data_IF_894731952887
#
_entry.id   IF_894731952887
#
_cell.length_a   1.000
_cell.length_b   1.000
_cell.length_c   1.000
_cell.angle_alpha   90.00
_cell.angle_beta   90.00
_cell.angle_gamma   90.00
#
_symmetry.space_group_name_H-M   'P 1'
#
loop_
_entity.id
_entity.type
_entity.pdbx_description
1 polymer ?
#
# COMPACT_ATOMS: atom_id res chain seq x y z
N UNK A 1 -7.79 11.16 -3.15
CA UNK A 1 -7.34 9.55 -2.32
C UNK A 1 -8.79 9.20 -1.69
N UNK A 2 -9.24 7.96 -1.41
CA UNK A 2 -9.77 7.30 -0.73
C UNK A 2 -9.06 6.07 0.33
N UNK A 3 -9.37 5.96 1.16
CA UNK A 3 -8.85 4.95 1.82
C UNK A 3 -10.17 3.52 2.38
N UNK A 4 -9.66 2.53 1.99
CA UNK A 4 -10.97 1.38 1.90
C UNK A 4 -9.92 0.16 3.01
N UNK A 5 -10.99 -0.36 3.08
CA UNK A 5 -11.17 -2.27 4.00
C UNK A 5 -11.73 -3.09 3.02
N UNK A 6 -10.56 -4.04 2.72
CA UNK A 6 -11.60 -4.97 1.13
C UNK A 6 -11.65 -6.27 1.88
N UNK A 7 -12.57 -7.14 1.24
CA UNK A 7 -12.96 -8.13 2.14
C UNK A 7 -12.07 -9.27 2.56
N UNK A 8 -10.68 -9.40 2.15
CA UNK A 8 -9.61 -9.70 2.85
C UNK A 8 -9.07 -8.69 4.20
N UNK A 9 -9.47 -7.79 4.73
CA UNK A 9 -9.30 -7.09 6.21
C UNK A 9 -8.08 -5.98 5.56
N UNK A 10 -7.51 -6.17 4.29
CA UNK A 10 -6.48 -5.29 3.73
C UNK A 10 -6.81 -3.83 3.74
N UNK A 11 -5.53 -2.95 4.11
CA UNK A 11 -6.15 -1.30 3.87
C UNK A 11 -5.75 -1.10 2.51
N UNK A 12 -6.48 -0.57 2.15
CA UNK A 12 -6.17 0.08 0.44
C UNK A 12 -6.03 1.65 0.43
N UNK A 13 -5.29 2.16 -0.42
CA UNK A 13 -5.06 3.48 -1.13
C UNK A 13 -5.12 3.72 -2.07
N UNK A 14 -6.45 4.36 -2.14
CA UNK A 14 -6.92 4.40 -3.86
C UNK A 14 -6.73 5.95 -4.33
N UNK A 15 -6.49 6.09 -5.48
CA UNK A 15 -6.17 7.27 -5.99
C UNK A 15 -7.77 7.98 -6.63
N UNK A 16 -8.18 8.94 -6.48
CA UNK A 16 -9.35 9.64 -6.83
C UNK A 16 -9.27 9.95 -8.56
N UNK A 17 -8.39 9.74 -9.08
CA UNK A 17 -8.10 9.75 -10.59
C UNK A 17 -8.17 8.17 -11.16
N UNK A 18 -8.66 8.39 -12.88
CA UNK A 18 -9.17 7.32 -13.76
C UNK A 18 -8.41 7.40 -14.41
N UNK A 19 -7.49 6.46 -14.89
CA UNK A 19 -7.76 5.35 -14.37
C UNK A 19 -6.96 5.32 -13.08
N UNK A 20 -7.27 4.82 -11.97
CA UNK A 20 -7.07 4.75 -10.78
C UNK A 20 -5.44 4.12 -10.08
N UNK A 21 -4.58 4.25 -9.60
CA UNK A 21 -3.33 3.69 -8.83
C UNK A 21 -3.93 3.31 -7.50
N UNK A 22 -3.35 2.40 -6.83
CA UNK A 22 -3.83 2.20 -5.31
C UNK A 22 -2.55 1.26 -4.91
N UNK A 23 -2.16 1.86 -3.47
CA UNK A 23 -1.24 0.68 -2.91
C UNK A 23 -2.13 0.29 -1.42
N UNK A 24 -1.84 -1.36 -1.64
CA UNK A 24 -2.78 -2.37 -0.46
C UNK A 24 -1.64 -2.49 0.55
N UNK A 25 -2.12 -2.67 1.68
CA UNK A 25 -1.57 -3.04 2.78
C UNK A 25 -1.74 -4.63 3.60
N UNK A 26 -1.00 -5.79 3.20
CA UNK A 26 -1.66 -6.82 3.98
C UNK A 26 -0.85 -7.01 5.26
N UNK A 27 -1.49 -7.51 6.11
CA UNK A 27 -0.73 -7.82 7.32
C UNK A 27 -0.17 -8.79 7.49
N UNK A 28 0.79 -9.46 7.68
CA UNK A 28 0.99 -10.97 7.89
C UNK A 28 1.07 -10.81 9.12
N UNK A 29 0.18 -11.84 10.19
CA UNK A 29 0.14 -11.71 11.44
C UNK A 29 0.82 -12.76 11.96
N UNK A 30 1.23 -14.40 10.95
CA UNK A 30 2.64 -14.86 11.16
C UNK A 30 3.73 -14.46 11.96
N UNK A 31 4.31 -13.95 10.69
CA UNK A 31 5.20 -13.33 10.84
C UNK A 31 5.95 -12.10 11.14
N UNK A 32 4.71 -11.34 11.36
CA UNK A 32 4.79 -9.68 12.17
C UNK A 32 5.80 -8.96 10.94
N UNK A 33 5.16 -9.06 9.63
CA UNK A 33 5.50 -8.41 8.62
C UNK A 33 3.96 -7.74 8.20
N UNK A 34 4.48 -6.77 7.21
CA UNK A 34 3.09 -6.35 6.23
C UNK A 34 3.74 -6.04 4.69
N UNK A 35 3.06 -6.78 3.92
CA UNK A 35 3.59 -6.71 2.38
C UNK A 35 2.42 -5.82 1.85
N UNK A 36 3.49 -4.95 1.05
CA UNK A 36 2.69 -4.11 0.44
C UNK A 36 2.81 -3.95 -1.00
N UNK A 37 1.76 -4.16 -2.18
CA UNK A 37 1.68 -3.82 -3.10
C UNK A 37 0.66 -2.72 -3.77
N UNK A 38 1.32 -3.04 -5.45
CA UNK A 38 0.75 -1.84 -6.27
C UNK A 38 -0.46 -2.75 -7.07
N UNK A 39 -1.48 -1.61 -7.68
CA UNK A 39 -2.44 -2.23 -8.34
C UNK A 39 -3.18 -1.20 -9.15
N UNK A 40 -3.81 -1.15 -10.18
CA UNK A 40 -4.08 0.02 -10.96
C UNK A 40 -5.78 -0.66 -11.80
N UNK A 41 -6.40 0.45 -11.76
CA UNK A 41 -7.32 0.29 -12.73
C UNK A 41 -7.49 -0.36 -14.41
N UNK A 42 -6.31 0.29 -14.71
CA UNK A 42 -5.54 0.26 -16.03
C UNK A 42 -5.07 -1.40 -16.05
N UNK A 43 -5.72 -2.41 -17.18
CA UNK A 43 -5.52 -3.90 -17.03
C UNK A 43 -3.75 -3.83 -17.28
N UNK A 44 -3.29 -3.31 -18.18
CA UNK A 44 -1.90 -3.68 -18.63
C UNK A 44 -1.21 -2.93 -17.48
N UNK A 45 -1.04 -2.67 -16.95
CA UNK A 45 -0.15 -1.63 -15.84
C UNK A 45 -0.52 -2.88 -14.64
N UNK A 46 -1.97 -2.98 -14.60
CA UNK A 46 -2.16 -4.09 -13.02
C UNK A 46 -1.30 -5.40 -13.46
N UNK A 47 -1.54 -5.79 -14.91
CA UNK A 47 -0.71 -6.79 -14.97
C UNK A 47 0.84 -7.27 -15.03
N UNK A 48 1.48 -6.07 -15.39
CA UNK A 48 2.91 -5.76 -14.82
C UNK A 48 2.86 -5.86 -13.51
N UNK A 49 2.34 -5.13 -12.71
CA UNK A 49 2.35 -5.69 -11.25
C UNK A 49 2.02 -6.97 -10.83
N UNK A 50 1.02 -7.38 -11.04
CA UNK A 50 0.88 -8.71 -10.20
C UNK A 50 2.00 -9.69 -11.19
N UNK A 51 2.99 -9.50 -12.07
CA UNK A 51 3.92 -10.39 -12.75
C UNK A 51 5.33 -10.05 -11.78
N UNK A 52 5.23 -9.30 -11.25
CA UNK A 52 5.72 -8.53 -10.09
C UNK A 52 6.18 -9.69 -8.93
N UNK A 53 6.80 -10.56 -8.83
CA UNK A 53 7.25 -11.08 -7.69
C UNK A 53 7.29 -10.73 -6.15
N UNK A 54 8.11 -8.76 -6.33
CA UNK A 54 8.46 -8.29 -5.76
C UNK A 54 7.44 -7.67 -4.84
N UNK A 55 6.93 -7.85 -4.14
CA UNK A 55 5.90 -6.89 -3.65
C UNK A 55 7.03 -6.54 -1.97
N UNK A 56 6.92 -5.44 -1.68
CA UNK A 56 7.50 -4.74 -0.78
C UNK A 56 7.41 -5.65 0.78
N UNK A 57 7.72 -6.23 1.39
CA UNK A 57 7.97 -6.90 2.87
C UNK A 57 8.66 -6.44 3.59
N UNK A 58 7.98 -5.59 4.48
CA UNK A 58 8.50 -5.07 5.42
C UNK A 58 8.14 -5.74 6.53
N UNK A 59 9.29 -5.57 8.02
CA UNK A 59 8.90 -5.80 8.94
C UNK A 59 7.63 -4.85 9.54
N UNK A 60 6.66 -5.36 10.49
CA UNK A 60 6.25 -4.23 11.30
C UNK A 60 6.45 -3.11 11.84
N UNK A 61 7.67 -2.85 12.63
CA UNK A 61 7.92 -2.00 13.63
C UNK A 61 8.41 -0.74 12.75
N UNK A 62 9.44 -1.23 11.42
CA UNK A 62 10.08 -0.76 10.68
C UNK A 62 9.78 0.02 9.55
N UNK A 63 8.45 -0.40 9.26
CA UNK A 63 6.94 0.39 8.27
C UNK A 63 6.39 1.37 9.43
N UNK A 64 6.30 0.97 10.34
CA UNK A 64 5.51 1.95 11.32
C UNK A 64 6.10 3.65 11.61
N UNK A 65 7.49 3.24 11.88
CA UNK A 65 8.75 4.31 12.10
C UNK A 65 8.94 5.00 10.55
N UNK A 66 8.88 4.18 9.81
CA UNK A 66 8.88 4.97 8.17
C UNK A 66 7.13 5.49 7.51
N UNK A 67 6.37 5.23 8.27
CA UNK A 67 5.04 5.89 8.08
C UNK A 67 4.84 6.65 9.10
N UNK A 68 5.57 7.18 10.18
CA UNK A 68 5.73 8.21 11.11
C UNK A 68 6.26 9.14 10.52
N UNK A 69 7.47 8.68 9.53
CA UNK A 69 8.56 9.74 9.36
C UNK A 69 7.49 10.49 8.23
N UNK A 70 7.58 9.92 7.09
CA UNK A 70 6.25 10.02 6.24
C UNK A 70 5.00 11.14 6.34
N UNK A 71 4.17 11.08 7.83
CA UNK A 71 3.28 11.54 8.35
C UNK A 71 3.81 13.04 9.01
N UNK A 72 4.79 13.27 9.67
CA UNK A 72 5.14 14.20 10.36
C UNK A 72 5.93 15.27 9.00
N UNK A 73 7.18 14.64 7.93
CA UNK A 73 6.93 14.92 6.40
C UNK A 73 5.84 16.18 6.44
N UNK A 74 4.96 15.33 6.14
CA UNK A 74 3.83 15.65 5.16
C UNK A 74 2.98 16.83 6.40
N UNK A 75 3.46 17.13 7.43
CA UNK A 75 2.15 18.00 8.45
C UNK A 75 3.66 18.70 8.52
N UNK A 76 5.09 18.52 8.28
CA UNK A 76 6.09 20.47 8.32
C UNK A 76 5.61 21.27 7.21
N UNK A 77 4.79 20.83 6.18
CA UNK A 77 4.87 21.97 5.26
C UNK A 77 3.17 22.08 5.49
N UNK A 78 2.81 22.19 6.97
CA UNK A 78 1.68 23.15 7.34
C UNK A 78 1.75 24.26 7.92
#
# INVERSE_FOLDING_TARGET
MRVEVDSMQRIVLIDNHSPYGSLIFEKDAINNHVVVYQDSEDEEVRTVFESLDESAYFNQVELIEGLQKVISLLKEGE
#
